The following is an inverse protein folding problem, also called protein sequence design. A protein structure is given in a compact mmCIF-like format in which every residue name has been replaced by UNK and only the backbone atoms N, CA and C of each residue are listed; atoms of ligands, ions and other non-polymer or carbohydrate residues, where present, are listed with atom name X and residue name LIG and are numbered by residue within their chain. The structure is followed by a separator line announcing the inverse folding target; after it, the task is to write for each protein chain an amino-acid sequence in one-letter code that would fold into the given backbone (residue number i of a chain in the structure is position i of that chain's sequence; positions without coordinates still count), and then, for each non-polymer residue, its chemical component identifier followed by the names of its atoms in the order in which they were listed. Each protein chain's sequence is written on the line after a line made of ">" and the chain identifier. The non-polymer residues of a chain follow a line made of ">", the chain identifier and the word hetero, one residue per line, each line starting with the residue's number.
data_IF_129975866420
#
_entry.id   IF_129975866420
#
_cell.length_a   1.000
_cell.length_b   1.000
_cell.length_c   1.000
_cell.angle_alpha   90.00
_cell.angle_beta   90.00
_cell.angle_gamma   90.00
#
_symmetry.space_group_name_H-M   'P 1'
#
loop_
_entity.id
_entity.type
_entity.pdbx_description
1 polymer ?
#
# COMPACT_ATOMS: atom_id res chain seq x y z
N UNK A 1 6.13 4.05 -81.18
CA UNK A 1 7.02 5.20 -80.59
C UNK A 1 7.01 4.74 -79.17
N UNK A 2 7.93 5.15 -78.47
CA UNK A 2 7.80 4.93 -76.87
C UNK A 2 6.74 4.76 -75.56
N UNK A 3 6.85 4.34 -74.52
CA UNK A 3 7.67 4.71 -73.84
C UNK A 3 7.97 3.84 -72.88
N UNK A 4 9.43 3.78 -71.62
CA UNK A 4 9.71 2.94 -70.79
C UNK A 4 9.47 3.32 -69.58
N UNK A 5 9.43 2.35 -68.37
CA UNK A 5 9.77 2.99 -66.96
C UNK A 5 8.24 3.21 -66.55
N UNK A 6 8.55 2.60 -65.04
CA UNK A 6 9.41 2.56 -64.10
C UNK A 6 9.15 1.76 -63.26
N UNK A 7 9.26 0.68 -62.18
CA UNK A 7 9.32 0.26 -60.64
C UNK A 7 9.22 1.85 -59.36
N UNK A 8 8.88 0.89 -59.00
CA UNK A 8 8.83 2.57 -57.26
C UNK A 8 7.67 1.64 -56.31
N UNK A 9 8.66 1.25 -55.21
CA UNK A 9 7.58 0.80 -54.32
C UNK A 9 7.16 2.03 -53.25
N UNK A 10 5.91 2.22 -53.27
CA UNK A 10 5.35 3.03 -52.41
C UNK A 10 5.14 2.53 -51.17
N UNK A 11 6.42 2.85 -50.29
CA UNK A 11 6.14 2.72 -48.60
C UNK A 11 5.14 3.34 -48.17
N UNK A 12 3.89 2.77 -48.30
CA UNK A 12 2.90 3.67 -47.16
C UNK A 12 2.87 3.61 -45.82
N UNK A 13 3.93 4.53 -45.15
CA UNK A 13 3.91 4.40 -43.68
C UNK A 13 2.75 5.17 -43.40
N UNK A 14 1.70 4.46 -43.30
CA UNK A 14 0.75 4.52 -41.94
C UNK A 14 0.89 4.28 -40.68
N UNK A 15 0.68 5.58 -40.13
CA UNK A 15 0.61 5.52 -38.90
C UNK A 15 -0.13 4.78 -38.24
N UNK A 16 0.12 3.88 -37.61
CA UNK A 16 -0.77 3.27 -36.61
C UNK A 16 -1.35 4.16 -35.68
N UNK A 17 -2.31 4.26 -35.28
CA UNK A 17 -2.84 4.44 -34.06
C UNK A 17 -2.74 3.63 -32.97
N UNK A 18 -1.80 3.76 -31.94
CA UNK A 18 -1.90 2.68 -31.44
C UNK A 18 -3.28 2.33 -30.61
N UNK A 19 -4.44 2.36 -31.21
CA UNK A 19 -5.44 1.83 -30.22
C UNK A 19 -5.35 0.00 -29.63
N UNK A 20 -4.38 0.31 -28.43
CA UNK A 20 -4.70 -0.72 -27.37
C UNK A 20 -6.11 -0.78 -26.51
N UNK A 21 -6.77 -0.86 -27.12
CA UNK A 21 -7.77 -1.35 -26.53
C UNK A 21 -8.99 -2.60 -26.63
N UNK A 22 -8.00 -3.50 -27.05
CA UNK A 22 -8.79 -4.63 -27.08
C UNK A 22 -9.71 -5.03 -26.20
N UNK A 23 -10.81 -5.51 -26.86
CA UNK A 23 -12.49 -5.98 -26.04
C UNK A 23 -11.85 -7.39 -25.91
N UNK A 24 -10.75 -6.93 -24.56
CA UNK A 24 -10.82 -8.45 -23.78
C UNK A 24 -11.59 -8.52 -22.59
N UNK A 25 -13.01 -8.86 -22.60
CA UNK A 25 -13.94 -9.10 -21.90
C UNK A 25 -13.13 -9.53 -20.29
N UNK A 26 -13.48 -9.21 -19.24
CA UNK A 26 -12.60 -9.08 -17.90
C UNK A 26 -13.64 -10.59 -17.49
N UNK A 27 -14.77 -10.86 -18.04
CA UNK A 27 -15.44 -11.90 -17.68
C UNK A 27 -14.65 -13.67 -17.89
N UNK A 28 -14.10 -13.22 -19.28
CA UNK A 28 -13.15 -14.66 -19.51
C UNK A 28 -12.06 -15.17 -18.31
N UNK A 29 -11.62 -14.33 -17.08
CA UNK A 29 -11.74 -14.46 -15.50
C UNK A 29 -12.12 -14.56 -14.68
N UNK A 30 -13.62 -15.05 -14.72
CA UNK A 30 -14.67 -15.25 -13.96
C UNK A 30 -15.17 -16.50 -13.62
N UNK A 31 -15.05 -16.92 -12.30
CA UNK A 31 -15.45 -18.11 -12.51
C UNK A 31 -16.50 -17.77 -10.95
N UNK A 32 -17.74 -18.98 -10.94
CA UNK A 32 -18.33 -19.28 -9.86
C UNK A 32 -17.57 -19.94 -8.71
N UNK A 33 -18.17 -19.59 -7.77
CA UNK A 33 -17.55 -20.06 -6.46
C UNK A 33 -18.95 -20.95 -6.37
N UNK A 34 -18.34 -22.32 -6.25
CA UNK A 34 -19.33 -23.55 -5.93
C UNK A 34 -18.70 -24.06 -4.91
N UNK A 35 -18.33 -23.97 -3.85
CA UNK A 35 -18.18 -24.67 -2.76
C UNK A 35 -18.29 -23.70 -1.39
N UNK A 36 -18.38 -24.04 -0.44
CA UNK A 36 -18.59 -23.13 0.76
C UNK A 36 -17.06 -21.97 1.05
N UNK A 37 -17.27 -21.12 1.27
CA UNK A 37 -16.55 -20.16 1.85
C UNK A 37 -15.88 -20.70 3.20
N UNK A 38 -14.66 -20.78 3.46
CA UNK A 38 -14.06 -20.74 5.00
C UNK A 38 -13.19 -19.51 5.06
N UNK A 39 -13.65 -19.50 6.66
CA UNK A 39 -12.50 -18.39 7.63
C UNK A 39 -10.68 -19.39 7.69
N UNK A 40 -10.25 -18.52 6.52
CA UNK A 40 -8.74 -19.05 7.21
C UNK A 40 -8.41 -18.36 8.61
N UNK A 41 -8.88 -17.62 9.29
CA UNK A 41 -8.55 -16.88 10.77
C UNK A 41 -7.94 -15.77 9.86
N UNK A 42 -6.85 -15.25 11.52
CA UNK A 42 -6.16 -14.12 11.35
C UNK A 42 -4.57 -14.45 10.96
N UNK A 43 -4.14 -14.57 9.86
CA UNK A 43 -3.01 -14.13 9.71
C UNK A 43 -1.84 -12.31 10.29
N UNK A 44 -1.07 -13.22 11.59
CA UNK A 44 -0.24 -11.80 11.81
C UNK A 44 1.07 -11.63 11.11
N UNK A 45 1.17 -10.55 10.39
CA UNK A 45 1.67 -10.68 8.91
C UNK A 45 3.22 -10.31 9.73
N UNK A 46 3.19 -9.76 10.92
CA UNK A 46 4.76 -9.44 11.85
C UNK A 46 5.57 -11.06 12.15
N UNK A 47 5.03 -11.64 12.43
CA UNK A 47 5.65 -12.94 12.72
C UNK A 47 5.40 -13.91 11.37
N UNK A 48 4.54 -14.20 10.72
CA UNK A 48 4.31 -14.96 9.65
C UNK A 48 3.26 -16.14 10.28
N UNK A 49 2.56 -16.33 11.42
CA UNK A 49 1.65 -17.12 11.76
C UNK A 49 0.34 -16.82 12.09
N UNK A 50 -0.53 -18.26 12.13
CA UNK A 50 -1.89 -17.65 12.15
C UNK A 50 -2.33 -17.95 13.27
N UNK A 51 -3.72 -17.12 13.39
CA UNK A 51 -4.25 -17.59 14.95
C UNK A 51 -6.06 -17.86 14.27
N UNK A 52 -6.48 -18.95 14.90
CA UNK A 52 -8.07 -19.47 14.47
C UNK A 52 -8.34 -20.63 15.65
N UNK A 53 -9.93 -20.23 15.47
CA UNK A 53 -10.68 -20.91 16.22
C UNK A 53 -11.57 -19.28 17.02
N UNK A 54 -12.91 -19.66 17.82
CA UNK A 54 -13.63 -19.29 18.33
C UNK A 54 -13.15 -18.70 19.69
N UNK A 55 -13.07 -16.93 19.21
CA UNK A 55 -12.35 -16.30 20.07
C UNK A 55 -10.99 -15.73 19.91
N UNK A 56 -9.91 -16.00 18.54
CA UNK A 56 -9.17 -15.29 18.76
C UNK A 56 -9.65 -13.89 18.07
N UNK A 57 -8.59 -12.91 18.23
CA UNK A 57 -8.67 -11.66 18.56
C UNK A 57 -7.66 -10.64 17.07
N UNK A 58 -7.70 -10.50 16.29
CA UNK A 58 -7.08 -9.77 15.77
C UNK A 58 -6.77 -8.23 16.51
N UNK A 59 -5.53 -7.82 16.37
CA UNK A 59 -4.80 -5.95 16.87
C UNK A 59 -5.61 -5.30 16.00
N UNK A 60 -6.66 -5.20 15.59
CA UNK A 60 -7.21 -4.18 14.60
C UNK A 60 -7.98 -3.36 15.14
N UNK A 61 -8.15 -1.91 14.70
CA UNK A 61 -8.68 -0.88 14.86
C UNK A 61 -10.18 -1.08 14.66
N UNK A 62 -10.48 -0.39 15.54
CA UNK A 62 -12.39 -0.72 15.42
C UNK A 62 -13.00 -0.30 14.14
N UNK A 63 -12.24 0.45 13.44
CA UNK A 63 -13.44 1.24 12.14
C UNK A 63 -12.47 0.23 11.01
N UNK A 64 -13.55 0.30 10.09
CA UNK A 64 -13.17 0.14 8.48
C UNK A 64 -13.72 1.48 7.67
N UNK A 65 -12.37 1.58 6.94
CA UNK A 65 -12.11 2.91 6.05
C UNK A 65 -12.16 1.87 4.65
N UNK A 66 -12.58 1.00 3.91
CA UNK A 66 -12.89 0.49 3.15
C UNK A 66 -13.40 -1.05 2.93
N UNK A 67 -14.46 -0.95 2.15
CA UNK A 67 -15.29 -1.66 2.39
C UNK A 67 -15.91 -2.69 0.84
N UNK A 68 -15.23 -3.37 0.55
CA UNK A 68 -15.77 -3.85 -1.02
C UNK A 68 -16.05 -5.48 -0.74
N UNK A 69 -17.64 -5.55 0.01
CA UNK A 69 -17.87 -7.27 0.77
C UNK A 69 -18.90 -7.30 -0.21
N UNK A 70 -19.93 -6.78 -0.61
CA UNK A 70 -20.94 -7.38 -1.62
C UNK A 70 -20.56 -8.34 -2.73
N UNK A 71 -21.76 -9.38 -2.92
CA UNK A 71 -21.51 -10.42 -4.16
C UNK A 71 -20.57 -11.40 -4.24
N UNK A 72 -20.05 -12.06 -2.76
CA UNK A 72 -19.15 -13.22 -2.98
C UNK A 72 -19.61 -14.42 -3.34
N UNK A 73 -20.31 -14.41 -4.66
CA UNK A 73 -20.82 -15.41 -5.51
C UNK A 73 -19.31 -16.02 -6.45
N UNK A 74 -18.72 -15.24 -6.51
CA UNK A 74 -17.49 -15.26 -8.13
C UNK A 74 -15.87 -15.27 -7.93
N UNK A 75 -15.31 -15.41 -7.73
CA UNK A 75 -13.54 -15.11 -8.07
C UNK A 75 -12.80 -14.98 -9.22
N UNK A 76 -11.62 -14.40 -8.98
CA UNK A 76 -10.93 -13.99 -10.68
C UNK A 76 -10.15 -15.29 -10.67
N UNK A 77 -9.59 -15.66 -12.21
CA UNK A 77 -8.94 -16.48 -12.64
C UNK A 77 -7.75 -15.59 -12.89
N UNK A 78 -7.35 -14.92 -12.59
CA UNK A 78 -5.89 -14.18 -13.13
C UNK A 78 -4.87 -14.75 -13.30
N UNK A 79 -3.87 -14.31 -13.94
CA UNK A 79 -3.07 -15.37 -14.07
C UNK A 79 -1.88 -15.21 -13.33
N UNK A 80 -0.93 -16.45 -12.86
CA UNK A 80 -0.35 -15.99 -11.83
C UNK A 80 0.88 -14.96 -12.37
N UNK A 81 1.32 -14.24 -10.79
CA UNK A 81 2.59 -13.71 -11.52
C UNK A 81 1.92 -12.55 -11.96
N UNK A 82 0.63 -12.31 -12.07
CA UNK A 82 0.28 -11.08 -12.82
C UNK A 82 -0.01 -10.34 -11.22
N UNK A 83 0.87 -8.86 -11.72
CA UNK A 83 0.93 -7.68 -10.38
C UNK A 83 -0.69 -6.99 -10.99
N UNK A 84 -2.00 -7.42 -10.53
CA UNK A 84 -3.58 -6.67 -10.56
C UNK A 84 -3.59 -5.68 -9.76
N UNK A 85 -4.45 -4.32 -9.94
CA UNK A 85 -4.30 -3.14 -9.32
C UNK A 85 -5.53 -3.02 -9.49
N UNK A 86 -6.19 -2.71 -8.07
CA UNK A 86 -8.10 -1.95 -8.05
C UNK A 86 -7.64 -0.76 -7.44
N UNK A 87 -8.97 -0.17 -6.93
CA UNK A 87 -9.07 0.82 -6.60
C UNK A 87 -10.40 1.66 -5.51
N UNK A 88 -10.12 2.21 -4.72
CA UNK A 88 -10.96 2.99 -4.23
C UNK A 88 -10.58 4.53 -4.21
N UNK A 89 -11.63 5.10 -3.19
CA UNK A 89 -11.02 6.62 -2.67
C UNK A 89 -11.43 6.08 -1.14
N UNK A 90 -10.34 6.99 -0.26
CA UNK A 90 -10.40 7.36 0.88
C UNK A 90 -10.59 8.78 1.45
N UNK A 91 -11.97 9.43 1.73
CA UNK A 91 -12.51 10.91 1.65
C UNK A 91 -11.86 11.34 2.92
N UNK A 92 -11.33 12.60 2.67
CA UNK A 92 -10.50 13.35 3.90
C UNK A 92 -11.83 14.06 4.74
N UNK A 93 -11.19 15.01 5.57
CA UNK A 93 -11.74 16.20 6.50
C UNK A 93 -11.99 16.85 5.16
N UNK A 94 -11.80 17.45 4.06
CA UNK A 94 -12.29 18.56 3.49
C UNK A 94 -12.79 18.35 2.43
N UNK A 95 -12.67 16.81 2.24
CA UNK A 95 -14.05 16.49 1.24
C UNK A 95 -14.58 15.53 1.85
N UNK A 96 -16.07 16.15 1.82
CA UNK A 96 -17.46 15.55 1.43
C UNK A 96 -17.21 14.70 -0.01
N UNK A 97 -17.21 13.76 0.53
CA UNK A 97 -17.14 12.56 -0.56
C UNK A 97 -19.00 12.71 -1.58
N UNK A 98 -18.36 11.91 -3.00
CA UNK A 98 -19.56 11.79 -3.64
C UNK A 98 -21.26 11.37 -2.77
N UNK A 99 -21.05 11.07 -1.86
CA UNK A 99 -22.32 11.15 -0.83
C UNK A 99 -22.69 12.32 0.45
N UNK A 100 -21.67 12.82 0.25
CA UNK A 100 -21.72 14.46 0.73
C UNK A 100 -21.22 14.38 2.50
N UNK A 101 -20.54 12.51 2.52
CA UNK A 101 -19.50 12.79 3.80
C UNK A 101 -18.37 12.71 4.12
N UNK A 102 -17.93 13.83 4.79
CA UNK A 102 -16.61 14.01 4.80
C UNK A 102 -15.55 12.99 6.04
N UNK A 103 -14.61 12.21 5.51
CA UNK A 103 -13.61 11.15 6.62
C UNK A 103 -13.01 12.10 8.13
N UNK A 104 -12.85 11.20 8.63
CA UNK A 104 -12.31 11.73 9.81
C UNK A 104 -10.86 12.12 9.62
N UNK A 105 -10.07 11.55 9.10
CA UNK A 105 -8.59 11.73 9.06
C UNK A 105 -8.46 12.60 7.12
N UNK A 106 -7.40 13.41 7.49
CA UNK A 106 -6.84 13.31 5.74
C UNK A 106 -5.67 12.37 5.71
N UNK A 107 -5.41 11.56 6.48
CA UNK A 107 -4.59 10.05 6.65
C UNK A 107 -4.87 9.11 7.48
N UNK A 108 -4.85 7.79 7.05
CA UNK A 108 -5.37 6.64 7.85
C UNK A 108 -4.63 5.51 7.69
N UNK A 109 -4.17 5.60 9.56
CA UNK A 109 -3.24 4.65 9.35
C UNK A 109 -3.84 3.41 9.57
N UNK A 110 -3.60 2.37 8.83
CA UNK A 110 -3.47 1.00 8.07
C UNK A 110 -3.37 0.23 9.08
N UNK A 111 -3.86 -0.31 10.20
CA UNK A 111 -3.74 -1.48 10.76
C UNK A 111 -3.76 -3.17 10.62
N UNK A 112 -4.50 -3.17 9.87
CA UNK A 112 -4.84 -4.43 8.92
C UNK A 112 -6.16 -4.38 7.62
N UNK A 113 -6.24 -5.78 7.12
CA UNK A 113 -6.87 -5.54 6.12
C UNK A 113 -7.49 -6.85 5.98
N UNK A 114 -8.66 -7.38 5.13
CA UNK A 114 -9.18 -8.80 4.69
C UNK A 114 -9.31 -8.97 3.58
N UNK A 115 -8.78 -10.37 2.99
CA UNK A 115 -8.68 -10.15 1.69
C UNK A 115 -9.63 -11.98 1.18
N UNK A 116 -10.41 -11.73 0.15
CA UNK A 116 -10.65 -12.86 0.24
C UNK A 116 -10.85 -13.57 -1.01
N UNK A 117 -10.55 -15.00 -1.42
CA UNK A 117 -10.08 -15.83 -2.49
C UNK A 117 -10.43 -17.01 -2.30
N UNK A 118 -10.44 -17.85 -3.77
CA UNK A 118 -10.31 -19.19 -4.01
C UNK A 118 -9.15 -19.52 -4.80
N UNK A 119 -8.67 -20.84 -4.29
CA UNK A 119 -7.51 -21.53 -4.71
C UNK A 119 -8.15 -23.32 -5.15
N UNK A 120 -7.80 -23.47 -6.50
CA UNK A 120 -8.08 -24.49 -7.05
C UNK A 120 -6.86 -25.46 -6.90
N UNK A 121 -5.37 -24.86 -6.45
CA UNK A 121 -4.70 -25.49 -6.04
C UNK A 121 -4.63 -26.61 -4.69
N UNK A 122 -4.05 -27.56 -4.67
CA UNK A 122 -3.41 -28.04 -3.69
C UNK A 122 -2.66 -28.03 -2.84
N UNK A 123 -1.84 -27.40 -3.06
CA UNK A 123 -0.71 -26.49 -2.34
C UNK A 123 -1.12 -25.18 -1.38
N UNK A 124 -0.04 -25.18 -0.48
CA UNK A 124 -0.05 -23.57 -0.48
C UNK A 124 0.36 -22.36 -1.70
N UNK A 125 -0.20 -20.86 -1.28
CA UNK A 125 -0.23 -19.80 -2.15
C UNK A 125 0.25 -18.57 -1.75
N UNK A 126 1.36 -18.44 -2.43
CA UNK A 126 1.92 -16.81 -1.97
C UNK A 126 1.41 -15.86 -2.62
N UNK A 127 1.10 -14.83 -1.93
CA UNK A 127 0.76 -13.48 -2.32
C UNK A 127 1.16 -12.57 -2.01
N UNK A 128 1.37 -11.84 -2.97
CA UNK A 128 1.98 -10.40 -2.52
C UNK A 128 0.93 -9.41 -2.89
N UNK A 129 1.27 -8.23 -2.34
CA UNK A 129 -0.04 -6.97 -1.75
C UNK A 129 1.20 -6.04 -1.71
N UNK A 130 0.73 -4.91 -2.52
CA UNK A 130 0.97 -3.44 -2.22
C UNK A 130 -0.19 -2.43 -2.41
N UNK A 131 0.22 -1.02 -1.74
CA UNK A 131 -1.20 -0.46 -1.47
C UNK A 131 -0.38 1.09 -1.77
N UNK A 132 -1.01 1.81 -2.50
CA UNK A 132 -0.38 2.72 -3.24
C UNK A 132 -2.06 3.88 -3.02
N UNK A 133 -1.44 4.66 -2.12
CA UNK A 133 -2.18 6.16 -1.55
C UNK A 133 -2.15 7.15 -2.45
N UNK A 134 -2.23 6.80 -3.12
CA UNK A 134 -2.01 7.92 -4.71
C UNK A 134 -2.12 7.01 -5.82
N UNK A 135 -3.60 6.83 -6.41
CA UNK A 135 -3.43 6.18 -7.63
C UNK A 135 -4.36 6.59 -8.35
N UNK A 136 -4.07 6.26 -9.93
CA UNK A 136 -5.89 7.01 -11.07
C UNK A 136 -5.99 5.76 -11.65
N UNK A 137 -7.28 4.54 -11.45
CA UNK A 137 -7.50 4.09 -12.65
C UNK A 137 -7.23 3.62 -13.15
N UNK A 138 -6.50 2.77 -13.85
CA UNK A 138 -6.01 2.13 -14.95
C UNK A 138 -4.30 2.43 -15.22
N UNK A 139 -3.90 3.56 -14.47
CA UNK A 139 -2.64 4.17 -14.36
C UNK A 139 -2.14 2.98 -14.32
N UNK A 140 -0.75 2.44 -15.20
CA UNK A 140 0.36 1.54 -14.75
C UNK A 140 1.20 1.83 -13.93
N UNK A 141 1.46 1.28 -12.71
CA UNK A 141 2.42 1.91 -11.87
C UNK A 141 4.28 1.76 -12.55
N UNK A 142 3.80 0.37 -12.93
CA UNK A 142 5.09 0.35 -13.86
C UNK A 142 5.72 1.14 -14.98
N UNK A 143 4.69 2.22 -15.64
CA UNK A 143 4.66 2.60 -16.71
C UNK A 143 5.33 4.07 -16.19
N UNK A 144 5.82 4.82 -17.25
CA UNK A 144 7.12 6.01 -17.01
C UNK A 144 5.79 6.92 -16.65
N UNK A 145 5.70 8.10 -15.72
CA UNK A 145 4.68 9.35 -15.95
C UNK A 145 3.55 8.92 -15.30
N UNK A 146 3.38 7.49 -14.99
CA UNK A 146 1.91 7.24 -13.78
C UNK A 146 2.34 8.19 -12.53
N UNK A 147 0.91 8.82 -12.26
CA UNK A 147 1.10 9.45 -10.97
C UNK A 147 1.12 8.26 -9.77
N UNK A 148 1.72 7.14 -9.19
CA UNK A 148 1.56 6.29 -8.21
C UNK A 148 2.35 6.74 -7.19
N UNK A 149 1.95 6.78 -5.85
CA UNK A 149 2.80 6.10 -5.15
C UNK A 149 2.28 5.43 -3.76
N UNK A 150 3.63 4.57 -4.05
CA UNK A 150 3.57 3.13 -3.10
C UNK A 150 3.73 3.40 -1.42
N UNK A 151 2.72 3.58 -0.86
CA UNK A 151 2.44 3.78 0.60
C UNK A 151 3.40 2.86 1.71
N UNK A 152 2.87 1.51 0.68
CA UNK A 152 3.50 -0.06 1.43
C UNK A 152 3.60 -0.97 0.21
N UNK A 153 4.32 -2.27 0.56
CA UNK A 153 4.62 -3.40 0.00
C UNK A 153 4.61 -4.59 1.50
N UNK A 154 3.93 -5.33 1.23
CA UNK A 154 4.26 -6.50 2.42
C UNK A 154 4.93 -7.76 1.53
N UNK A 155 5.71 -8.07 2.92
CA UNK A 155 6.10 -9.87 2.21
C UNK A 155 5.08 -10.38 1.29
N UNK A 156 6.22 -11.23 1.20
CA UNK A 156 4.82 -12.22 0.68
C UNK A 156 4.88 -13.25 1.60
N UNK A 157 3.01 -13.40 1.33
CA UNK A 157 2.28 -14.10 2.34
C UNK A 157 1.97 -15.43 1.42
N UNK A 158 2.38 -16.58 2.70
CA UNK A 158 1.94 -17.86 2.20
C UNK A 158 0.66 -18.29 3.04
N UNK A 159 -0.28 -18.40 2.00
CA UNK A 159 -1.90 -18.67 2.17
C UNK A 159 -2.00 -20.18 2.22
N UNK A 160 -3.48 -20.74 2.77
CA UNK A 160 -4.35 -21.73 2.46
C UNK A 160 -4.41 -22.10 0.86
N UNK A 161 -4.21 -23.02 0.60
CA UNK A 161 -4.73 -23.19 -0.66
C UNK A 161 -5.88 -24.81 -0.32
N UNK A 162 -5.31 -25.59 -0.82
CA UNK A 162 -6.60 -26.63 -1.06
C UNK A 162 -7.75 -27.59 -1.50
N UNK A 163 -7.88 -26.15 -2.82
CA UNK A 163 -9.06 -26.11 -3.47
C UNK A 163 -10.59 -25.89 -3.05
N UNK A 164 -10.29 -24.49 -1.74
CA UNK A 164 -11.39 -24.02 -1.39
C UNK A 164 -11.45 -22.36 -1.48
N UNK A 165 -12.19 -22.11 -1.25
CA UNK A 165 -12.27 -20.45 -0.78
C UNK A 165 -11.95 -19.93 0.63
N UNK A 166 -11.14 -18.91 0.60
CA UNK A 166 -11.14 -18.61 2.19
C UNK A 166 -11.33 -17.08 1.82
N UNK A 167 -11.97 -16.51 2.89
CA UNK A 167 -11.72 -15.30 3.90
C UNK A 167 -10.63 -15.04 5.00
N UNK A 168 -9.27 -14.22 4.72
CA UNK A 168 -8.41 -14.21 5.72
C UNK A 168 -8.21 -12.62 6.08
N UNK A 169 -8.11 -13.17 7.08
CA UNK A 169 -7.74 -11.50 7.97
C UNK A 169 -6.26 -11.62 8.39
N UNK A 170 -5.97 -10.02 7.98
CA UNK A 170 -4.70 -9.78 8.05
C UNK A 170 -4.24 -9.15 9.17
N UNK A 171 -3.67 -8.97 9.98
CA UNK A 171 -3.12 -8.47 11.39
C UNK A 171 -1.68 -7.81 10.81
N UNK A 172 -1.56 -6.67 10.55
CA UNK A 172 -0.60 -5.69 10.59
C UNK A 172 -0.03 -5.28 11.74
N UNK A 173 0.03 -5.21 13.14
CA UNK A 173 0.14 -4.94 14.10
C UNK A 173 1.16 -5.93 14.73
N UNK A 174 2.41 -4.78 15.48
CA UNK A 174 3.11 -5.84 16.48
C UNK A 174 4.47 -6.00 15.48
N UNK A 175 4.47 -5.47 14.42
CA UNK A 175 5.78 -5.64 13.37
C UNK A 175 6.44 -4.81 12.64
N UNK A 176 5.44 -3.11 12.57
CA UNK A 176 5.77 -2.69 11.72
C UNK A 176 5.39 -2.38 10.31
N UNK A 177 3.96 -3.16 9.81
CA UNK A 177 4.03 -3.71 8.98
C UNK A 177 2.44 -2.55 8.55
N UNK A 178 2.13 -2.07 9.76
CA UNK A 178 1.01 -0.89 9.64
C UNK A 178 1.59 0.47 8.73
N UNK A 179 0.87 0.76 8.44
CA UNK A 179 1.26 2.13 7.06
C UNK A 179 0.34 2.72 7.18
N UNK A 180 0.88 4.28 6.42
CA UNK A 180 -0.50 5.31 6.37
C UNK A 180 -0.87 5.40 4.91
N UNK A 181 -2.31 5.33 4.83
CA UNK A 181 -2.84 5.89 2.88
C UNK A 181 -3.53 7.33 3.61
N UNK A 182 -2.70 7.93 2.63
CA UNK A 182 -3.15 9.45 2.70
C UNK A 182 -4.89 9.37 1.57
N UNK A 183 -5.64 10.44 2.85
CA UNK A 183 -6.90 10.61 2.13
C UNK A 183 -6.65 11.53 0.47
N UNK A 184 -8.14 11.26 -0.45
CA UNK A 184 -7.90 11.71 -1.44
C UNK A 184 -7.04 12.18 -2.53
N UNK A 185 -6.40 10.55 -2.42
CA UNK A 185 -5.18 10.54 -3.57
C UNK A 185 -4.23 11.01 -3.67
N UNK A 186 -3.84 11.48 -1.77
CA UNK A 186 -2.50 11.98 -1.62
C UNK A 186 -1.42 12.94 -2.23
N UNK A 187 -0.30 12.33 -2.48
CA UNK A 187 0.99 13.56 -3.29
C UNK A 187 0.82 13.94 -4.40
N UNK A 188 -0.32 12.64 -4.93
CA UNK A 188 0.23 13.28 -6.79
C UNK A 188 -1.32 14.26 -7.13
N UNK A 189 -2.29 14.34 -6.32
CA UNK A 189 -3.58 15.47 -5.95
C UNK A 189 -3.61 15.71 -4.54
N UNK A 190 -3.12 15.96 -4.19
CA UNK A 190 -3.42 16.70 -2.60
C UNK A 190 -4.73 17.96 -2.59
N UNK A 191 -5.89 16.89 -2.14
CA UNK A 191 -6.85 17.69 -1.81
C UNK A 191 -7.67 17.16 -2.77
N UNK A 192 -8.90 16.79 -1.99
CA UNK A 192 -10.12 16.69 -3.65
C UNK A 192 -10.93 18.28 -4.20
N UNK A 193 -10.70 17.87 -5.73
CA UNK A 193 -11.11 18.49 -6.74
C UNK A 193 -12.36 18.78 -6.59
N UNK A 194 -13.43 17.60 -6.77
CA UNK A 194 -14.23 17.38 -6.69
C UNK A 194 -14.41 16.62 -8.63
N UNK A 195 -13.63 16.60 -9.21
CA UNK A 195 -13.66 16.64 -10.83
C UNK A 195 -14.07 14.73 -10.86
N UNK A 196 -13.94 13.87 -10.16
CA UNK A 196 -14.29 12.64 -10.00
C UNK A 196 -13.43 11.61 -9.53
N UNK A 197 -13.23 10.31 -9.81
CA UNK A 197 -12.58 9.28 -8.99
C UNK A 197 -11.47 9.25 -10.08
N UNK A 198 -10.70 10.49 -10.16
CA UNK A 198 -9.72 10.54 -11.11
C UNK A 198 -8.21 10.54 -10.68
N UNK A 199 -7.37 11.48 -9.85
CA UNK A 199 -6.18 11.66 -9.00
C UNK A 199 -6.90 11.54 -7.63
N UNK A 200 -7.83 10.91 -7.09
CA UNK A 200 -8.24 11.55 -5.71
C UNK A 200 -8.35 10.41 -5.16
N UNK A 201 -7.99 9.11 -6.24
CA UNK A 201 -7.64 7.77 -5.50
C UNK A 201 -7.31 6.71 -4.72
N UNK A 202 -7.13 6.17 -4.49
CA UNK A 202 -6.05 5.15 -3.76
C UNK A 202 -6.01 4.09 -4.62
N UNK A 203 -4.86 3.25 -4.44
CA UNK A 203 -5.18 1.75 -5.24
C UNK A 203 -4.18 0.71 -4.14
N UNK A 204 -4.65 -0.63 -4.59
CA UNK A 204 -3.91 -1.80 -3.92
C UNK A 204 -4.25 -3.01 -4.98
N UNK A 205 -2.60 -3.39 -5.21
CA UNK A 205 -2.71 -4.44 -6.50
C UNK A 205 -2.21 -5.64 -5.23
N UNK A 206 -2.52 -7.07 -5.81
CA UNK A 206 -2.32 -8.70 -5.35
C UNK A 206 -1.32 -9.21 -6.86
N UNK A 207 -0.63 -9.82 -6.15
CA UNK A 207 -0.49 -11.09 -7.24
C UNK A 207 -0.32 -12.28 -6.42
N UNK A 208 -0.06 -13.13 -7.08
CA UNK A 208 0.09 -14.47 -6.48
C UNK A 208 0.67 -15.54 -7.69
N UNK A 209 1.51 -16.42 -7.14
CA UNK A 209 2.14 -17.81 -7.28
C UNK A 209 1.91 -19.10 -6.30
N UNK A 210 1.83 -20.33 -6.76
CA UNK A 210 2.04 -21.24 -6.24
C UNK A 210 2.89 -22.37 -6.97
N UNK A 211 3.47 -23.11 -6.12
CA UNK A 211 4.10 -24.17 -6.85
C UNK A 211 3.62 -25.49 -6.91
N UNK A 212 2.23 -25.82 -6.45
CA UNK A 212 1.35 -26.62 -6.87
C UNK A 212 0.46 -26.29 -7.98
N UNK A 213 0.74 -25.51 -8.84
CA UNK A 213 -0.13 -24.85 -10.18
C UNK A 213 -1.21 -24.94 -9.73
N UNK A 214 -2.58 -25.05 -10.59
CA UNK A 214 -4.02 -24.81 -10.23
C UNK A 214 -4.23 -23.23 -10.76
N UNK A 215 -5.23 -23.11 -10.25
CA UNK A 215 -5.56 -21.52 -10.33
C UNK A 215 -6.14 -20.81 -8.75
N UNK A 216 -5.53 -19.83 -8.92
CA UNK A 216 -5.81 -18.89 -7.64
C UNK A 216 -6.18 -17.30 -8.45
N UNK A 217 -7.22 -16.37 -7.33
CA UNK A 217 -7.41 -15.48 -7.62
C UNK A 217 -8.49 -14.98 -6.45
N UNK A 218 -8.55 -13.36 -6.24
CA UNK A 218 -9.89 -12.90 -5.26
C UNK A 218 -10.60 -13.13 -5.70
N UNK A 219 -11.68 -12.81 -4.97
CA UNK A 219 -13.32 -13.05 -5.13
C UNK A 219 -13.96 -11.47 -5.91
N UNK A 220 -14.35 -11.68 -6.48
CA UNK A 220 -15.03 -10.49 -7.20
C UNK A 220 -16.09 -9.88 -6.31
N UNK A 221 -16.14 -8.89 -5.68
CA UNK A 221 -17.32 -8.34 -5.70
C UNK A 221 -18.05 -6.72 -6.10
N UNK A 222 -18.84 -6.25 -6.19
CA UNK A 222 -19.24 -5.06 -6.58
C UNK A 222 -20.89 -5.17 -7.01
N UNK A 223 -21.59 -3.96 -6.97
CA UNK A 223 -23.15 -4.31 -6.97
C UNK A 223 -23.71 -2.61 -7.88
N UNK A 224 -24.27 -2.88 -8.56
CA UNK A 224 -25.09 -2.09 -9.98
C UNK A 224 -25.20 -0.11 -9.45
N UNK A 225 -24.40 0.58 -10.84
CA UNK A 225 -23.98 1.61 -10.99
C UNK A 225 -25.16 2.29 -10.63
N UNK A 226 -26.35 2.05 -11.00
CA UNK A 226 -27.58 2.97 -10.64
C UNK A 226 -27.80 3.72 -8.98
N UNK A 227 -27.03 2.70 -8.54
CA UNK A 227 -26.77 3.52 -6.78
C UNK A 227 -24.83 3.57 -6.74
N UNK A 228 -24.32 4.91 -6.72
CA UNK A 228 -22.99 4.60 -6.54
C UNK A 228 -22.15 4.15 -5.71
N UNK A 229 -20.84 3.45 -5.91
CA UNK A 229 -20.39 3.31 -4.42
C UNK A 229 -20.25 4.14 -3.31
N UNK A 230 -21.05 4.08 -2.11
CA UNK A 230 -21.11 4.72 -1.39
C UNK A 230 -20.87 4.25 -0.55
N UNK A 231 -19.48 3.67 0.17
CA UNK A 231 -18.73 3.38 1.21
C UNK A 231 -19.20 2.85 2.38
N UNK A 232 -20.29 2.20 1.82
CA UNK A 232 -21.01 1.59 3.46
C UNK A 232 -20.12 0.87 4.40
N UNK A 233 -20.38 0.73 5.51
CA UNK A 233 -20.21 -0.19 6.84
C UNK A 233 -18.83 0.54 6.56
N UNK A 234 -18.26 1.18 6.53
CA UNK A 234 -17.26 2.33 6.62
C UNK A 234 -17.65 3.52 8.07
N UNK A 235 -16.38 4.00 8.27
CA UNK A 235 -16.87 5.18 9.31
C UNK A 235 -17.17 6.41 8.83
N UNK A 236 -16.87 6.35 6.94
CA UNK A 236 -18.20 7.74 6.71
C UNK A 236 -18.79 7.38 5.97
N UNK A 237 -19.83 6.33 6.58
CA UNK A 237 -20.80 5.81 5.41
C UNK A 237 -21.71 6.49 5.76
N UNK A 238 -22.85 7.04 4.74
CA UNK A 238 -23.84 8.00 4.35
C UNK A 238 -25.02 7.55 5.47
N UNK A 239 -25.75 8.54 5.60
CA UNK A 239 -26.65 8.47 6.37
C UNK A 239 -27.99 7.50 6.16
N UNK A 240 -27.67 7.64 4.37
CA UNK A 240 -29.35 6.63 4.06
C UNK A 240 -28.80 5.51 4.05
N UNK A 241 -29.29 4.44 4.39
CA UNK A 241 -29.50 3.10 4.21
C UNK A 241 -29.73 2.74 2.83
N UNK A 242 -28.29 2.32 2.05
CA UNK A 242 -29.08 1.64 0.71
C UNK A 242 -30.01 1.00 0.65
N UNK A 243 -31.03 0.48 -0.24
CA UNK A 243 -32.18 0.09 -0.45
C UNK A 243 -31.90 -1.58 -0.13
N UNK A 244 -30.96 -2.10 -0.18
CA UNK A 244 -30.40 -3.32 -0.15
C UNK A 244 -30.57 -3.70 1.42
N UNK A 245 -29.99 -3.08 2.16
CA UNK A 245 -30.53 -3.49 4.14
C UNK A 245 -28.84 -3.27 4.35
N UNK A 246 -29.19 -4.02 5.52
CA UNK A 246 -27.78 -3.68 6.38
C UNK A 246 -26.71 -4.60 5.99
N UNK A 247 -25.62 -4.39 6.01
CA UNK A 247 -24.33 -5.50 5.78
C UNK A 247 -23.40 -5.80 4.44
N UNK A 248 -24.16 -5.36 3.15
CA UNK A 248 -23.23 -5.25 2.00
C UNK A 248 -23.03 -3.60 1.51
N UNK A 249 -21.83 -3.39 1.54
CA UNK A 249 -21.00 -2.35 1.00
C UNK A 249 -20.23 -2.61 -0.24
N UNK A 250 -20.29 -1.44 -1.26
CA UNK A 250 -19.44 -1.05 -2.40
C UNK A 250 -18.30 -0.44 -2.25
N UNK A 251 -17.15 -0.63 -2.65
CA UNK A 251 -16.05 0.28 -2.30
C UNK A 251 -15.89 1.80 -2.43
N UNK A 252 -16.22 2.75 -1.64
CA UNK A 252 -16.35 3.78 -2.17
C UNK A 252 -15.31 4.36 -3.38
N UNK A 253 -16.05 4.96 -4.37
CA UNK A 253 -15.34 4.96 -5.77
C UNK A 253 -14.66 4.16 -6.42
N UNK A 254 -14.99 2.88 -6.12
CA UNK A 254 -14.70 1.58 -7.29
C UNK A 254 -15.06 2.02 -8.56
N UNK A 255 -14.34 1.72 -9.73
CA UNK A 255 -14.76 1.89 -11.32
C UNK A 255 -14.93 0.29 -11.41
N UNK A 256 -15.90 0.41 -12.42
CA UNK A 256 -15.79 -1.35 -12.86
C UNK A 256 -14.70 -1.72 -13.95
N UNK A 257 -13.43 -1.32 -13.12
CA UNK A 257 -12.40 -1.67 -13.94
C UNK A 257 -10.88 -2.31 -12.85
N UNK A 258 -10.14 -2.69 -13.59
CA UNK A 258 -9.06 -3.27 -13.22
C UNK A 258 -7.97 -2.72 -13.64
N UNK A 259 -6.35 -2.88 -13.41
CA UNK A 259 -5.51 -2.61 -14.38
C UNK A 259 -4.69 -4.02 -14.02
N UNK A 260 -3.91 -4.71 -15.16
CA UNK A 260 -2.76 -5.58 -14.81
C UNK A 260 -1.70 -4.86 -15.69
N UNK A 261 -0.18 -4.58 -14.12
CA UNK A 261 0.62 -4.13 -14.56
C UNK A 261 1.55 -4.43 -15.20
N UNK A 262 2.26 -5.93 -14.80
CA UNK A 262 3.39 -6.91 -15.10
C UNK A 262 2.79 -8.09 -15.00
N UNK A 263 2.42 -8.74 -16.32
CA UNK A 263 1.87 -10.56 -16.61
C UNK A 263 2.63 -10.79 -17.58
N UNK A 264 3.41 -12.29 -17.11
CA UNK A 264 3.89 -12.81 -18.41
C UNK A 264 3.52 -13.23 -19.71
N UNK A 265 1.72 -13.51 -18.98
CA UNK A 265 1.33 -14.33 -20.06
C UNK A 265 -0.15 -13.27 -20.92
N UNK A 266 -0.55 -12.40 -20.25
CA UNK A 266 -1.64 -11.16 -20.48
C UNK A 266 -0.74 -9.39 -21.01
N UNK A 267 -1.14 -8.90 -21.76
CA UNK A 267 -0.85 -7.52 -21.68
C UNK A 267 -0.80 -6.71 -20.57
N UNK A 268 -0.20 -5.96 -20.01
CA UNK A 268 -0.38 -4.82 -19.28
C UNK A 268 -1.17 -3.76 -19.90
N UNK A 269 -2.51 -3.74 -18.86
CA UNK A 269 -3.66 -2.17 -19.52
C UNK A 269 -4.80 -2.40 -18.27
N UNK A 270 -5.73 -1.47 -19.04
CA UNK A 270 -6.54 -1.27 -18.01
C UNK A 270 -7.55 -2.51 -18.82
N UNK A 271 -8.55 -3.20 -17.42
CA UNK A 271 -9.60 -4.35 -18.38
C UNK A 271 -10.89 -4.37 -17.46
N UNK A 272 -12.04 -4.59 -18.03
CA UNK A 272 -13.61 -4.36 -17.26
C UNK A 272 -13.98 -5.31 -16.58
N UNK A 273 -13.93 -5.32 -15.23
CA UNK A 273 -15.07 -6.60 -14.61
C UNK A 273 -16.34 -7.54 -15.81
N UNK A 274 -16.60 -6.54 -16.79
CA UNK A 274 -17.74 -7.20 -17.44
C UNK A 274 -19.68 -6.32 -17.47
N UNK A 275 -19.46 -4.79 -16.71
CA UNK A 275 -20.68 -4.20 -16.34
C UNK A 275 -21.10 -4.59 -15.10
N UNK A 276 -21.73 -3.84 -14.53
CA UNK A 276 -22.66 -4.13 -13.24
C UNK A 276 -24.06 -4.40 -14.08
N UNK A 277 -24.40 -5.51 -14.08
CA UNK A 277 -26.15 -5.96 -14.53
C UNK A 277 -26.91 -6.61 -13.61
N UNK A 278 -27.61 -5.45 -13.09
CA UNK A 278 -28.82 -5.81 -12.21
C UNK A 278 -29.82 -5.64 -12.44
N UNK A 279 -31.00 -5.80 -12.30
CA UNK A 279 -32.38 -5.83 -13.48
C UNK A 279 -33.16 -4.75 -12.32
N UNK A 280 -32.85 -4.98 -10.62
CA UNK A 280 -33.46 -4.39 -9.80
C UNK A 280 -32.17 -4.31 -8.63
N UNK A 281 -31.66 -3.08 -8.71
CA UNK A 281 -30.10 -3.21 -7.76
C UNK A 281 -30.26 -2.92 -6.19
N UNK A 282 -31.01 -4.12 -5.81
CA UNK A 282 -31.04 -5.16 -4.20
C UNK A 282 -31.53 -6.71 -4.22
N UNK A 283 -32.66 -6.69 -5.45
CA UNK A 283 -33.20 -8.19 -5.54
C UNK A 283 -33.34 -8.75 -6.53
N UNK A 284 -32.37 -9.74 -7.01
CA UNK A 284 -31.86 -10.40 -7.95
C UNK A 284 -30.36 -11.30 -7.34
N UNK A 285 -30.16 -12.39 -8.03
CA UNK A 285 -29.16 -13.35 -8.14
C UNK A 285 -28.43 -11.86 -8.94
N UNK A 286 -26.87 -11.13 -8.77
CA UNK A 286 -25.96 -10.44 -10.28
C UNK A 286 -26.30 -10.78 -11.51
N UNK A 287 -26.51 -10.77 -12.50
CA UNK A 287 -26.97 -11.33 -13.79
C UNK A 287 -25.35 -10.92 -14.24
N UNK A 288 -24.68 -10.10 -13.65
CA UNK A 288 -22.94 -10.21 -13.64
C UNK A 288 -22.15 -9.40 -12.82
N UNK A 289 -20.77 -10.83 -12.68
CA UNK A 289 -20.92 -11.02 -11.14
C UNK A 289 -19.72 -10.17 -10.75
N UNK A 290 -19.48 -8.53 -11.12
CA UNK A 290 -18.37 -8.08 -10.49
C UNK A 290 -18.57 -6.32 -10.87
N UNK A 291 -17.79 -5.71 -10.12
CA UNK A 291 -17.17 -4.56 -10.59
C UNK A 291 -15.77 -4.26 -9.15
N UNK A 292 -15.33 -4.74 -8.86
CA UNK A 292 -13.86 -4.52 -8.32
C UNK A 292 -14.19 -6.19 -7.45
N UNK A 293 -12.84 -6.00 -7.12
CA UNK A 293 -12.26 -7.00 -5.72
C UNK A 293 -12.78 -6.87 -4.68
N UNK A 294 -12.51 -8.04 -3.74
CA UNK A 294 -12.77 -7.90 -2.58
C UNK A 294 -12.01 -7.17 -1.64
N UNK A 295 -12.21 -6.59 -0.38
CA UNK A 295 -11.04 -5.86 0.16
C UNK A 295 -11.73 -5.19 1.17
N UNK A 296 -11.22 -5.43 2.28
CA UNK A 296 -11.56 -4.59 3.38
C UNK A 296 -10.42 -4.04 4.30
N UNK A 297 -10.37 -2.83 4.58
CA UNK A 297 -9.41 -2.24 5.45
C UNK A 297 -9.96 -1.79 7.00
N UNK A 298 -8.78 -1.95 7.66
CA UNK A 298 -9.08 -1.45 9.15
C UNK A 298 -8.23 -0.38 9.59
N UNK A 299 -8.48 0.29 10.51
CA UNK A 299 -7.66 1.18 11.55
C UNK A 299 -8.68 1.45 12.52
N UNK A 300 -7.65 2.35 13.10
CA UNK A 300 -8.29 3.06 14.20
C UNK A 300 -8.61 4.50 13.80
N UNK A 301 -9.73 4.99 13.71
CA UNK A 301 -9.89 6.53 13.09
C UNK A 301 -9.89 7.48 13.94
N UNK A 302 -9.43 7.07 14.71
CA UNK A 302 -9.13 8.62 16.41
C UNK A 302 -7.34 8.60 16.13
N UNK A 303 -6.80 7.29 15.89
CA UNK A 303 -5.27 7.50 15.64
C UNK A 303 -4.87 8.26 14.18
N UNK A 304 -4.35 9.81 14.25
CA UNK A 304 -4.04 10.06 13.71
C UNK A 304 -2.48 9.70 12.61
N UNK A 305 -2.08 9.34 11.75
CA UNK A 305 -0.48 9.27 10.84
C UNK A 305 0.02 10.37 11.47
N UNK A 306 0.94 10.21 12.86
CA UNK A 306 1.56 11.26 12.94
C UNK A 306 2.59 11.69 11.35
N UNK A 307 2.60 12.92 10.83
CA UNK A 307 3.14 13.62 9.74
C UNK A 307 2.92 12.26 8.26
N UNK A 308 2.43 12.12 7.83
CA UNK A 308 2.32 10.28 6.93
C UNK A 308 3.51 10.46 5.51
N UNK A 309 3.79 11.82 5.20
CA UNK A 309 4.52 12.89 4.42
C UNK A 309 6.29 12.20 4.23
N UNK A 310 6.29 12.03 5.83
CA UNK A 310 7.93 12.27 6.45
C UNK A 310 8.72 10.86 6.42
N UNK A 311 8.61 9.80 6.50
CA UNK A 311 9.41 8.78 7.62
C UNK A 311 8.78 7.38 6.90
N UNK A 312 9.08 6.84 6.08
CA UNK A 312 9.26 5.49 5.64
C UNK A 312 10.17 4.30 6.44
N UNK A 313 9.95 3.71 7.01
CA UNK A 313 10.80 2.45 7.46
C UNK A 313 11.20 1.52 6.45
N UNK A 314 12.46 1.56 6.15
CA UNK A 314 13.15 0.79 4.61
C UNK A 314 13.87 -0.23 5.66
N UNK A 315 14.29 -0.69 6.72
CA UNK A 315 15.26 -1.53 7.25
C UNK A 315 15.01 -1.94 8.34
N UNK A 316 14.13 -2.77 8.82
CA UNK A 316 13.50 -3.65 10.01
C UNK A 316 13.63 -4.97 9.84
N UNK A 317 14.49 -5.95 8.68
CA UNK A 317 14.57 -7.30 8.64
C UNK A 317 15.34 -7.77 9.84
N UNK A 318 16.03 -7.24 10.58
CA UNK A 318 17.21 -7.79 11.90
C UNK A 318 16.38 -7.79 12.67
N UNK A 319 16.11 -8.92 13.84
CA UNK A 319 15.71 -8.91 15.12
C UNK A 319 16.19 -8.03 16.66
N UNK A 320 17.56 -7.55 16.02
CA UNK A 320 18.58 -7.06 16.79
C UNK A 320 18.58 -5.72 16.09
N UNK A 321 18.22 -5.13 15.61
CA UNK A 321 17.78 -3.45 15.07
C UNK A 321 16.74 -3.58 16.35
N UNK A 322 17.24 -2.45 17.47
CA UNK A 322 16.24 -2.28 18.77
C UNK A 322 16.26 -0.82 18.34
N UNK A 323 14.78 -0.19 18.82
CA UNK A 323 14.77 0.72 18.75
C UNK A 323 14.07 1.94 17.24
N UNK A 324 13.18 2.80 17.64
CA UNK A 324 12.28 3.16 16.40
C UNK A 324 13.18 4.57 16.16
N UNK A 325 13.38 5.07 14.95
CA UNK A 325 13.76 6.19 14.43
C UNK A 325 12.42 6.71 13.79
N UNK A 326 12.48 8.44 13.90
CA UNK A 326 11.23 9.20 13.49
C UNK A 326 11.17 10.01 13.18
N UNK A 327 11.29 10.97 12.43
CA UNK A 327 11.26 12.67 12.33
C UNK A 327 10.28 13.30 12.51
N UNK A 328 10.13 14.58 12.74
CA UNK A 328 9.30 15.32 13.59
C UNK A 328 8.48 16.22 11.96
N UNK A 329 8.77 16.06 10.96
CA UNK A 329 8.45 16.32 9.95
C UNK A 329 9.24 16.35 8.71
N UNK A 330 8.84 16.82 7.37
CA UNK A 330 9.84 16.84 6.20
C UNK A 330 9.79 18.52 5.85
N UNK A 331 8.77 18.98 6.09
CA UNK A 331 8.97 20.40 6.07
C UNK A 331 10.03 20.96 6.40
N UNK A 332 11.15 22.17 5.96
CA UNK A 332 11.97 22.81 6.33
C UNK A 332 11.68 24.50 6.49
N UNK A 333 10.42 24.34 5.93
CA UNK A 333 9.76 25.72 6.08
C UNK A 333 8.72 25.86 7.57
N UNK A 334 9.00 24.42 8.42
CA UNK A 334 8.89 24.90 9.76
C UNK A 334 9.88 25.24 10.76
N UNK A 335 10.87 25.59 10.52
CA UNK A 335 12.71 26.16 10.81
C UNK A 335 12.96 24.90 11.98
N UNK A 336 12.11 23.37 11.92
CA UNK A 336 12.88 22.27 13.13
C UNK A 336 12.73 21.36 11.90
N UNK A 337 13.57 20.03 12.37
CA UNK A 337 13.20 18.83 12.01
C UNK A 337 14.08 18.17 12.57
N UNK A 338 13.26 17.37 13.74
CA UNK A 338 13.58 16.15 14.75
C UNK A 338 13.75 15.31 14.73
N UNK A 339 15.30 14.82 14.57
CA UNK A 339 15.29 13.20 14.76
C UNK A 339 14.79 13.21 15.53
N UNK A 340 14.57 11.55 16.20
CA UNK A 340 13.87 10.99 17.16
C UNK A 340 14.76 9.61 17.33
N UNK A 341 15.19 9.19 18.34
CA UNK A 341 15.28 7.98 18.63
C UNK A 341 14.32 7.15 19.99
N UNK A 342 13.52 6.40 20.18
CA UNK A 342 13.36 5.57 20.83
C UNK A 342 13.47 4.32 21.15
N UNK A 343 14.04 3.92 22.61
CA UNK A 343 14.33 2.74 22.64
C UNK A 343 13.40 1.95 23.39
N UNK A 344 12.16 2.68 23.96
CA UNK A 344 11.75 1.92 24.97
C UNK A 344 11.92 1.86 26.40
N UNK A 345 13.55 2.78 26.76
CA UNK A 345 14.13 2.20 28.09
C UNK A 345 15.16 1.66 27.77
N UNK A 346 15.10 0.65 26.85
CA UNK A 346 15.95 0.20 26.66
C UNK A 346 17.30 0.61 25.93
N UNK A 347 18.52 0.57 26.98
CA UNK A 347 19.58 1.43 26.88
C UNK A 347 19.82 2.90 27.38
N UNK A 348 18.60 3.08 28.50
CA UNK A 348 18.98 4.38 29.40
C UNK A 348 20.16 4.51 29.56
N UNK A 349 21.13 5.69 29.44
CA UNK A 349 22.05 6.21 30.05
C UNK A 349 23.33 6.14 28.82
N UNK A 350 22.78 5.08 27.76
CA UNK A 350 23.99 5.20 26.86
C UNK A 350 24.49 5.99 25.88
N UNK A 351 25.42 5.40 25.53
CA UNK A 351 26.08 6.53 24.70
C UNK A 351 25.57 6.47 22.86
N UNK A 352 24.77 7.31 22.02
CA UNK A 352 23.96 7.23 20.76
C UNK A 352 24.27 7.94 19.99
N UNK A 353 24.45 8.25 18.98
CA UNK A 353 24.20 9.46 17.51
C UNK A 353 23.56 8.66 16.30
N UNK A 354 23.32 9.87 15.67
CA UNK A 354 22.85 9.82 14.79
C UNK A 354 23.40 9.57 13.78
N UNK A 355 23.01 8.42 12.00
CA UNK A 355 24.05 8.74 11.02
C UNK A 355 22.65 8.56 9.82
N UNK A 356 23.10 9.23 8.90
CA UNK A 356 22.39 9.67 7.56
C UNK A 356 23.40 9.39 6.40
N UNK A 357 22.68 8.62 5.54
CA UNK A 357 23.32 8.51 4.24
C UNK A 357 22.16 8.35 3.17
N UNK A 358 22.64 7.79 1.53
CA UNK A 358 21.97 7.24 0.86
C UNK A 358 21.72 5.81 0.19
N UNK A 359 22.51 4.87 0.97
CA UNK A 359 22.40 3.93 1.01
C UNK A 359 21.64 2.91 1.69
N UNK A 360 21.13 1.56 1.03
CA UNK A 360 20.14 0.80 1.39
C UNK A 360 20.61 -0.25 1.61
N UNK A 361 21.85 -0.67 1.28
CA UNK A 361 22.39 -2.37 1.39
C UNK A 361 22.15 -2.14 2.92
N UNK A 362 22.01 -3.73 3.33
CA UNK A 362 22.07 -3.93 5.13
C UNK A 362 23.39 -4.67 5.32
N UNK A 363 23.95 -4.42 5.97
CA UNK A 363 25.16 -5.30 6.31
C UNK A 363 24.86 -5.28 7.77
N UNK A 364 25.80 -6.27 8.74
CA UNK A 364 25.62 -6.86 9.85
C UNK A 364 27.24 -6.11 10.48
N UNK A 365 27.52 -5.14 10.66
CA UNK A 365 28.55 -5.09 11.24
C UNK A 365 29.21 -5.15 12.38
N UNK A 366 28.23 -5.55 13.23
CA UNK A 366 28.14 -5.54 14.71
C UNK A 366 28.16 -7.45 15.49
N UNK A 367 27.82 -8.39 14.40
CA UNK A 367 26.86 -9.05 14.69
C UNK A 367 26.18 -9.58 14.71
N UNK A 368 25.60 -8.37 15.79
CA UNK A 368 24.03 -8.66 16.39
C UNK A 368 22.82 -7.79 15.96
N UNK A 369 23.57 -6.31 14.98
CA UNK A 369 22.20 -5.04 14.29
C UNK A 369 22.95 -4.86 12.90
N UNK A 370 21.66 -4.85 12.14
CA UNK A 370 22.18 -4.03 10.62
C UNK A 370 22.30 -2.65 10.68
N UNK A 371 23.13 -2.42 10.06
CA UNK A 371 23.69 -1.03 8.99
C UNK A 371 23.21 -1.17 8.07
N UNK A 372 22.05 -0.53 8.01
CA UNK A 372 21.06 -0.12 6.16
C UNK A 372 21.33 0.53 5.69
N UNK A 373 22.48 1.81 5.72
CA UNK A 373 22.94 2.52 5.27
C UNK A 373 24.32 2.56 4.20
N UNK A 374 24.23 1.35 3.80
CA UNK A 374 25.75 0.68 3.24
C UNK A 374 25.32 0.84 2.08
N UNK A 375 26.70 0.52 1.22
CA UNK A 375 26.32 0.75 -0.09
C UNK A 375 26.44 2.27 -0.77
N UNK A 376 26.22 3.21 0.02
CA UNK A 376 27.03 4.42 -0.23
C UNK A 376 27.71 4.93 0.85
N UNK A 377 28.02 6.68 0.92
CA UNK A 377 28.56 6.93 1.35
C UNK A 377 27.96 7.44 2.81
N UNK A 378 28.47 7.41 4.08
CA UNK A 378 27.52 7.59 5.22
C UNK A 378 28.04 8.21 6.01
N UNK A 379 27.04 9.62 6.69
CA UNK A 379 27.77 11.00 6.92
C UNK A 379 27.52 10.68 9.03
N UNK A 380 27.80 11.49 9.46
CA UNK A 380 27.53 11.88 10.46
C UNK A 380 27.79 13.38 11.05
N UNK A 381 26.95 13.87 12.05
CA UNK A 381 27.28 14.91 12.48
C UNK A 381 28.06 14.91 13.62
N UNK A 382 28.86 15.77 13.34
CA UNK A 382 30.25 16.04 14.45
C UNK A 382 29.76 16.49 16.14
N UNK A 383 28.56 17.12 16.62
CA UNK A 383 28.52 17.12 18.04
C UNK A 383 27.21 16.46 18.51
N UNK A 384 26.81 15.66 17.59
CA UNK A 384 25.49 14.80 18.10
C UNK A 384 25.86 13.43 18.71
N UNK A 385 26.76 12.59 19.53
CA UNK A 385 27.03 12.36 20.27
C UNK A 385 26.14 12.69 21.95
N UNK A 386 25.50 11.37 22.41
CA UNK A 386 24.52 12.28 23.35
C UNK A 386 23.81 10.65 24.05
N UNK A 387 23.91 10.86 25.41
CA UNK A 387 22.89 9.61 26.22
C UNK A 387 21.67 10.09 26.14
N UNK A 388 21.39 8.68 25.93
CA UNK A 388 19.77 7.81 25.91
C UNK A 388 19.50 8.49 27.02
N UNK A 389 18.17 9.44 27.52
CA UNK A 389 17.72 9.49 28.63
C UNK A 389 16.27 9.75 28.66
N UNK A 390 15.50 8.73 29.39
CA UNK A 390 14.38 8.78 29.41
C UNK A 390 13.93 8.16 28.37
N UNK A 391 14.63 7.10 27.80
CA UNK A 391 14.20 5.71 26.64
C UNK A 391 14.29 6.90 24.91
N UNK A 392 15.18 8.47 25.66
CA UNK A 392 15.01 8.57 24.23
C UNK A 392 16.26 9.58 23.83
N UNK A 393 16.17 9.80 22.50
CA UNK A 393 17.34 10.51 22.13
C UNK A 393 16.99 11.72 20.59
N UNK A 394 17.49 12.78 20.61
CA UNK A 394 16.64 13.46 19.48
C UNK A 394 17.83 14.21 18.91
N UNK A 395 17.86 14.79 17.56
CA UNK A 395 18.65 15.73 17.55
C UNK A 395 17.34 16.84 16.08
N UNK A 396 18.32 18.22 16.24
CA UNK A 396 17.71 19.00 15.35
C UNK A 396 18.59 19.36 14.00
N UNK A 397 18.08 18.52 12.79
CA UNK A 397 18.50 18.45 11.75
C UNK A 397 18.89 20.11 10.78
N UNK A 398 18.03 20.94 11.46
CA UNK A 398 18.04 22.44 11.03
C UNK A 398 18.93 23.12 11.67
N UNK A 399 19.08 22.94 13.13
CA UNK A 399 19.98 23.58 13.81
C UNK A 399 21.21 24.03 13.89
N UNK A 400 21.91 24.86 13.41
CA UNK A 400 23.38 24.90 13.10
C UNK A 400 24.37 24.06 14.56
N UNK A 401 23.56 24.06 15.65
CA UNK A 401 24.15 24.11 17.22
C UNK A 401 24.37 22.59 16.87
N UNK A 402 23.86 21.90 16.19
CA UNK A 402 23.47 20.42 16.08
C UNK A 402 24.03 19.69 14.76
N UNK A 403 23.19 20.07 13.46
CA UNK A 403 23.51 20.57 12.58
C UNK A 403 23.87 21.40 11.75
N UNK A 404 24.94 21.71 11.10
CA UNK A 404 25.19 23.17 10.71
C UNK A 404 24.51 23.23 9.31
N UNK A 405 23.69 24.29 9.33
CA UNK A 405 23.09 24.74 8.81
C UNK A 405 22.04 23.85 7.49
N UNK A 406 21.05 23.02 8.47
CA UNK A 406 20.64 22.04 7.32
C UNK A 406 21.72 21.16 6.04
N UNK A 407 22.30 21.20 6.54
CA UNK A 407 23.98 20.39 5.49
C UNK A 407 24.06 18.65 6.16
N UNK A 408 23.89 18.08 4.97
CA UNK A 408 24.16 16.66 5.38
C UNK A 408 25.71 17.00 5.79
N UNK A 409 26.59 16.28 6.55
CA UNK A 409 27.94 16.74 6.87
C UNK A 409 28.41 15.24 6.00
N UNK A 410 29.83 15.62 5.87
CA UNK A 410 30.28 14.36 4.91
C UNK A 410 30.03 14.08 3.77
N UNK A 411 29.05 14.20 3.12
CA UNK A 411 28.36 14.14 2.15
C UNK A 411 27.63 15.31 1.31
N UNK A 412 27.74 16.54 1.86
CA UNK A 412 27.65 17.64 1.19
C UNK A 412 26.53 18.15 0.54
N UNK A 413 25.47 16.95 1.02
CA UNK A 413 23.74 17.66 0.31
C UNK A 413 23.07 18.51 1.07
N UNK A 414 22.52 18.90 0.79
CA UNK A 414 21.20 20.13 1.14
C UNK A 414 20.43 19.49 1.68
N UNK A 415 20.09 18.75 2.79
CA UNK A 415 18.69 18.36 3.65
C UNK A 415 17.69 19.03 2.86
N UNK A 416 17.51 20.10 2.15
CA UNK A 416 15.96 20.83 2.38
C UNK A 416 16.22 20.93 1.09
N UNK A 417 15.59 19.87 0.20
CA UNK A 417 15.62 20.43 -1.63
C UNK A 417 15.11 19.10 -2.43
N UNK A 418 14.13 18.55 -1.78
CA UNK A 418 13.77 17.18 -2.12
C UNK A 418 14.31 16.49 -2.31
N UNK A 419 15.45 15.89 -1.80
CA UNK A 419 15.77 14.78 -1.85
C UNK A 419 15.65 13.67 -0.49
N UNK A 420 15.60 12.39 -0.72
CA UNK A 420 15.38 11.67 0.00
C UNK A 420 16.33 11.26 0.81
N UNK A 421 16.26 11.48 2.21
CA UNK A 421 17.44 10.69 2.51
C UNK A 421 17.27 9.70 3.47
N UNK A 422 18.40 9.10 4.23
CA UNK A 422 17.72 7.82 4.72
C UNK A 422 19.14 8.11 6.24
N UNK A 423 17.81 8.03 7.51
CA UNK A 423 18.69 8.02 9.23
C UNK A 423 18.36 6.46 9.36
N UNK A 424 19.00 6.24 10.29
CA UNK A 424 19.22 5.37 11.07
C UNK A 424 20.06 5.69 12.89
N UNK A 425 19.93 5.49 13.98
CA UNK A 425 20.39 5.35 14.81
C UNK A 425 21.47 4.44 15.19
N UNK A 426 22.94 4.59 15.35
CA UNK A 426 23.96 4.13 16.34
C UNK A 426 23.42 4.12 17.63
N UNK A 427 23.24 3.39 18.35
CA UNK A 427 23.76 3.29 20.37
C UNK A 427 24.64 2.05 20.67
N UNK A 428 25.39 2.48 21.76
CA UNK A 428 25.86 1.52 22.83
C UNK A 428 24.65 0.43 23.49
N UNK A 429 25.15 -0.98 23.73
CA UNK A 429 24.89 -1.49 24.62
C UNK A 429 25.80 -2.02 25.75
N UNK A 430 26.23 -1.12 26.37
CA UNK A 430 27.09 -1.44 27.62
C UNK A 430 28.22 -2.08 27.07
N UNK A 431 28.17 -3.51 27.48
CA UNK A 431 29.36 -4.05 26.99
C UNK A 431 28.60 -5.51 26.36
N UNK A 432 28.01 -5.66 25.42
CA UNK A 432 27.32 -6.07 24.41
C UNK A 432 27.86 -5.52 23.22
N UNK A 433 27.96 -5.94 21.67
CA UNK A 433 27.94 -5.13 20.46
C UNK A 433 26.67 -4.47 20.67
N UNK A 434 27.49 -3.24 19.75
CA UNK A 434 26.43 -2.23 19.51
C UNK A 434 25.27 -2.54 18.75
N UNK A 435 24.20 -1.36 18.70
CA UNK A 435 23.10 -1.74 17.90
C UNK A 435 22.91 -1.08 17.05
N UNK A 436 21.49 -0.86 16.31
CA UNK A 436 21.21 0.07 15.39
C UNK A 436 19.83 -0.25 15.49
N UNK A 437 19.10 1.37 15.16
CA UNK A 437 17.33 1.07 15.30
C UNK A 437 17.23 1.24 14.00
N UNK A 438 16.36 0.83 13.82
CA UNK A 438 15.25 0.66 12.42
C UNK A 438 15.80 1.53 11.05
N UNK A 439 16.18 1.37 10.49
CA UNK A 439 16.31 2.54 9.25
C UNK A 439 15.14 3.58 8.75
N UNK A 440 14.82 4.37 8.47
CA UNK A 440 13.74 5.41 8.09
C UNK A 440 14.28 6.25 6.67
N UNK A 441 13.77 6.34 5.51
CA UNK A 441 14.10 6.97 4.83
C UNK A 441 13.07 8.38 4.57
N UNK A 442 13.12 9.32 4.29
CA UNK A 442 12.08 10.85 4.39
C UNK A 442 12.81 11.26 2.90
N UNK A 443 11.74 11.98 2.54
CA UNK A 443 11.63 13.32 1.00
C UNK A 443 11.84 14.94 2.18
N UNK A 444 12.91 15.07 2.17
CA UNK A 444 12.51 16.63 2.72
C UNK A 444 12.70 17.48 2.11
N UNK A 445 11.87 18.32 2.28
CA UNK A 445 11.51 20.04 1.20
C UNK A 445 11.86 20.93 2.27
#
# INVERSE_FOLDING_TARGET
>A
MRRTQLLGPLALFFCAPMFAQGPDNGAAFIQPITGPVRDAGIYHVGTGTWTRGSGAKANLGPDVIFNADTGMGYFSTLPANAEVVDEGILPGTGNPNKTGNVGPNDSYFIDGFQFGYCATSMSTIDWDFKFYDSYVACDLPSAPSSCTNLARALPSLTLPGAGFCWLATFDLNLAGYEFCMEADGGICAAGYDGGGLGLDGFGWSHSWSSTGGGVAGPFVSGHDPVWFPEGEGTVYQPAFTNNCGWGYATGLGSQDLFAIDANPTVSPGCYWFGGYVNGNGCAGAPVNPGGQFFMRMYTNASSICGDPSCTMVFCDSHPGNVGDASLSTCDCSMGSIILTLDTSGAFEGQFTYPLVGLGTTPVNPTGTSELCLAGSAIGRYNMDARAITGGLASMDLLNALSAPGGSVPTIGGSLCNGNTWRFQWWHRDGMNPSRFSKGIAATIN
#
